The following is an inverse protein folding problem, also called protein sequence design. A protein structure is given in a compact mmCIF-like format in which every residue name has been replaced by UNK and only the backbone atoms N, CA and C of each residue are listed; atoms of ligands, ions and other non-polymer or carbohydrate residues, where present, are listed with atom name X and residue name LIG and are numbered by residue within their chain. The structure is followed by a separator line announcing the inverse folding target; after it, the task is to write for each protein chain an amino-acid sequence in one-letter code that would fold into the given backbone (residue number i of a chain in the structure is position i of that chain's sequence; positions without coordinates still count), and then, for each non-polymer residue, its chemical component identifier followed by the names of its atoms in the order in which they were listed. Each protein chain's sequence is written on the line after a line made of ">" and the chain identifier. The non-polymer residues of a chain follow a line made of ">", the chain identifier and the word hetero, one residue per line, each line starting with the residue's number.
data_IF_704839348982
#
_entry.id   IF_704839348982
#
_cell.length_a   1.000
_cell.length_b   1.000
_cell.length_c   1.000
_cell.angle_alpha   90.00
_cell.angle_beta   90.00
_cell.angle_gamma   90.00
#
_symmetry.space_group_name_H-M   'P 1'
#
loop_
_entity.id
_entity.type
_entity.pdbx_description
1 polymer ?
#
# COMPACT_ATOMS: atom_id res chain seq x y z
N UNK A 1 54.43 1.28 -49.71
CA UNK A 1 53.34 1.94 -49.03
C UNK A 1 52.40 1.43 -48.95
N UNK A 2 52.03 1.08 -47.46
CA UNK A 2 50.99 0.19 -46.94
C UNK A 2 49.61 1.12 -46.68
N UNK A 3 48.67 0.82 -47.59
CA UNK A 3 47.15 1.54 -47.41
C UNK A 3 46.30 0.95 -45.89
N UNK A 4 46.19 1.24 -44.66
CA UNK A 4 45.76 0.11 -43.73
C UNK A 4 43.91 1.59 -44.26
N UNK A 5 43.18 0.14 -44.53
CA UNK A 5 41.69 0.35 -44.09
C UNK A 5 40.97 -0.01 -43.12
N UNK A 6 40.60 1.00 -42.13
CA UNK A 6 39.71 0.64 -40.61
C UNK A 6 38.35 1.11 -40.68
N UNK A 7 37.68 -0.16 -41.40
CA UNK A 7 36.72 -0.19 -41.01
C UNK A 7 35.86 -0.25 -39.61
N UNK A 8 35.68 1.28 -39.21
CA UNK A 8 35.08 1.20 -37.98
C UNK A 8 33.77 0.66 -37.91
N UNK A 9 33.70 -0.36 -36.94
CA UNK A 9 32.02 -1.32 -37.13
C UNK A 9 31.81 -0.47 -35.28
N UNK A 10 30.77 0.48 -36.07
CA UNK A 10 30.05 0.94 -35.29
C UNK A 10 28.64 0.27 -35.03
N UNK A 11 28.59 -0.87 -33.37
CA UNK A 11 27.93 -1.03 -32.63
C UNK A 11 27.00 -1.02 -32.21
N UNK A 12 25.59 -0.89 -32.89
CA UNK A 12 24.64 -0.32 -32.25
C UNK A 12 23.79 -0.99 -31.08
N UNK A 13 24.08 -0.77 -29.94
CA UNK A 13 23.60 -1.44 -28.72
C UNK A 13 22.08 -1.31 -28.64
N UNK A 14 21.23 -2.05 -28.83
CA UNK A 14 19.47 -1.90 -28.80
C UNK A 14 19.22 -1.98 -27.71
N UNK A 15 18.95 -0.65 -26.59
CA UNK A 15 18.67 -0.84 -25.56
C UNK A 15 17.03 -1.51 -25.70
N UNK A 16 16.34 -2.46 -25.24
CA UNK A 16 15.40 -3.21 -25.10
C UNK A 16 14.81 -2.72 -23.92
N UNK A 17 14.07 -1.90 -23.95
CA UNK A 17 12.91 -1.62 -22.88
C UNK A 17 12.39 -2.71 -22.07
N UNK A 18 12.63 -3.53 -21.67
CA UNK A 18 11.90 -4.30 -21.32
C UNK A 18 11.16 -3.48 -20.07
N UNK A 19 9.81 -3.76 -20.47
CA UNK A 19 8.43 -3.62 -19.52
C UNK A 19 8.44 -3.98 -18.63
N UNK A 20 8.69 -4.02 -17.36
CA UNK A 20 9.09 -4.69 -16.39
C UNK A 20 7.45 -4.67 -15.79
N UNK A 21 6.67 -5.97 -16.05
CA UNK A 21 5.15 -5.86 -15.46
C UNK A 21 5.23 -5.72 -13.81
N UNK A 22 5.12 -5.12 -13.53
CA UNK A 22 5.29 -4.82 -12.06
C UNK A 22 3.99 -3.92 -11.16
N UNK A 23 2.88 -4.39 -10.31
CA UNK A 23 2.14 -3.49 -9.76
C UNK A 23 3.22 -2.00 -8.85
N UNK A 24 2.23 -1.34 -8.90
CA UNK A 24 2.59 -0.44 -7.92
C UNK A 24 2.37 -0.35 -6.63
N UNK A 25 2.96 -0.29 -5.54
CA UNK A 25 2.29 -0.32 -4.07
C UNK A 25 2.70 0.82 -3.50
N UNK A 26 2.09 1.24 -2.64
CA UNK A 26 1.93 2.32 -1.80
C UNK A 26 1.33 1.83 -0.40
N UNK A 27 2.14 2.35 0.71
CA UNK A 27 2.17 2.74 2.41
C UNK A 27 2.04 3.36 2.86
N UNK A 28 0.70 4.17 3.25
CA UNK A 28 0.50 5.07 3.62
C UNK A 28 0.16 5.20 5.17
N UNK A 29 1.08 5.93 6.18
CA UNK A 29 0.79 6.06 7.53
C UNK A 29 0.08 6.96 7.77
N UNK A 30 0.26 6.98 9.83
CA UNK A 30 -0.83 7.77 9.78
C UNK A 30 -0.81 9.86 9.74
N UNK A 31 0.42 9.55 9.42
CA UNK A 31 0.17 11.45 9.60
C UNK A 31 0.63 12.26 8.32
N UNK A 32 0.78 11.55 7.33
CA UNK A 32 1.39 12.50 5.83
C UNK A 32 0.48 11.57 5.00
N UNK A 33 0.28 12.52 4.15
CA UNK A 33 -0.40 11.89 2.25
C UNK A 33 0.39 11.09 1.77
N UNK A 34 2.01 11.36 2.17
CA UNK A 34 2.81 10.94 1.75
C UNK A 34 3.40 9.32 1.91
N UNK A 35 3.50 8.30 1.09
CA UNK A 35 3.74 7.10 1.07
C UNK A 35 4.77 6.85 2.14
N UNK A 36 4.96 6.36 3.20
CA UNK A 36 6.50 6.01 4.55
C UNK A 36 6.97 4.56 3.75
N UNK A 37 6.50 3.65 3.00
CA UNK A 37 6.60 3.05 1.85
C UNK A 37 6.23 2.82 0.63
N UNK A 38 6.98 2.84 -0.51
CA UNK A 38 6.15 2.94 -1.94
C UNK A 38 7.16 2.02 -2.76
N UNK A 39 7.23 1.08 -3.61
CA UNK A 39 7.63 -0.09 -5.06
C UNK A 39 7.09 -0.30 -6.06
N UNK A 40 7.99 -1.31 -6.52
CA UNK A 40 7.08 -2.23 -7.47
C UNK A 40 7.36 -3.78 -7.01
N UNK A 41 6.14 -3.99 -7.83
CA UNK A 41 6.73 -5.82 -7.08
C UNK A 41 5.82 -6.39 -8.04
N UNK A 42 6.96 -7.26 -8.57
CA UNK A 42 6.40 -8.56 -9.89
C UNK A 42 5.33 -9.49 -9.40
N UNK A 43 3.97 -9.43 -9.75
CA UNK A 43 3.20 -10.26 -9.65
C UNK A 43 2.95 -11.21 -10.79
N UNK A 44 3.95 -12.86 -10.43
CA UNK A 44 3.71 -13.94 -11.71
C UNK A 44 2.39 -14.22 -12.19
N UNK A 45 1.01 -14.51 -11.01
CA UNK A 45 0.20 -15.08 -11.21
C UNK A 45 -1.06 -13.79 -10.63
N UNK A 46 -2.00 -13.36 -11.39
CA UNK A 46 -3.05 -12.58 -11.08
C UNK A 46 -4.26 -13.12 -10.01
N UNK A 47 -4.13 -14.57 -10.28
CA UNK A 47 -5.30 -15.13 -9.06
C UNK A 47 -4.24 -15.57 -7.83
N UNK A 48 -3.31 -14.52 -7.68
CA UNK A 48 -2.93 -14.31 -6.06
C UNK A 48 -3.85 -13.37 -5.90
N UNK A 49 -4.53 -13.29 -3.97
CA UNK A 49 -4.80 -12.23 -3.73
C UNK A 49 -3.94 -10.67 -4.09
N UNK A 50 -5.43 -10.02 -3.50
CA UNK A 50 -4.02 -8.43 -3.05
C UNK A 50 -3.44 -8.81 -1.68
N UNK A 51 -4.11 -9.93 -0.68
CA UNK A 51 -3.52 -10.42 0.83
C UNK A 51 -2.27 -10.96 0.50
N UNK A 52 -2.55 -11.75 0.06
CA UNK A 52 -1.51 -12.79 -0.18
C UNK A 52 -0.16 -12.10 -0.87
N UNK A 53 -0.23 -11.29 -1.99
CA UNK A 53 0.73 -10.11 -2.63
C UNK A 53 1.32 -9.42 -1.61
N UNK A 54 0.62 -8.30 -0.70
CA UNK A 54 0.52 -7.63 0.28
C UNK A 54 1.66 -8.78 1.22
N UNK A 55 1.13 -9.33 1.89
CA UNK A 55 2.03 -10.36 2.69
C UNK A 55 3.34 -10.56 2.04
N UNK A 56 3.61 -10.88 0.78
CA UNK A 56 4.73 -10.91 0.37
C UNK A 56 5.57 -9.75 -0.45
N UNK A 57 4.89 -8.69 -0.21
CA UNK A 57 5.48 -7.35 -0.43
C UNK A 57 6.17 -7.06 0.77
N UNK A 58 5.60 -7.28 2.06
CA UNK A 58 6.02 -7.09 3.88
C UNK A 58 6.82 -7.65 3.90
N UNK A 59 6.99 -8.84 3.78
CA UNK A 59 7.85 -9.83 3.85
C UNK A 59 9.58 -9.69 3.11
N UNK A 60 9.31 -9.38 1.67
CA UNK A 60 10.56 -8.92 0.64
C UNK A 60 11.27 -7.64 1.31
N UNK A 61 10.20 -6.70 1.51
CA UNK A 61 10.55 -5.26 2.08
C UNK A 61 10.67 -4.78 3.42
N UNK A 62 10.80 -6.05 4.18
CA UNK A 62 11.16 -5.66 5.79
C UNK A 62 9.54 -5.01 6.11
N UNK A 63 8.89 -4.48 5.98
CA UNK A 63 7.78 -3.66 6.17
C UNK A 63 7.04 -4.81 7.68
N UNK A 64 7.15 -4.12 8.98
CA UNK A 64 6.63 -4.64 9.83
C UNK A 64 5.06 -4.75 9.91
N UNK A 65 4.57 -5.37 10.00
CA UNK A 65 3.15 -6.19 10.11
C UNK A 65 2.74 -6.94 10.96
N UNK A 66 1.13 -6.77 11.94
CA UNK A 66 0.61 -7.88 12.39
C UNK A 66 -0.65 -8.26 11.65
N UNK A 67 -0.85 -9.25 11.18
CA UNK A 67 -1.79 -9.76 10.29
C UNK A 67 -1.71 -10.93 9.13
N UNK A 68 -2.31 -11.20 8.13
CA UNK A 68 -2.74 -11.90 7.19
C UNK A 68 -2.98 -11.76 6.29
N UNK A 69 -3.09 -12.74 5.00
CA UNK A 69 -3.76 -12.37 3.75
C UNK A 69 -5.23 -11.58 3.55
N UNK A 70 -5.80 -12.26 4.88
CA UNK A 70 -7.18 -11.45 5.11
C UNK A 70 -7.14 -10.42 5.49
N UNK A 71 -6.04 -9.66 6.12
CA UNK A 71 -6.08 -8.22 6.61
C UNK A 71 -4.95 -8.00 7.51
N UNK A 72 -5.17 -6.55 7.73
CA UNK A 72 -4.07 -6.16 8.33
C UNK A 72 -4.47 -5.86 9.72
N UNK A 73 -3.99 -5.83 11.20
CA UNK A 73 -4.47 -5.38 11.90
C UNK A 73 -3.28 -3.83 12.42
N UNK A 74 -1.76 -4.12 11.86
CA UNK A 74 -1.03 -3.34 11.95
C UNK A 74 -0.09 -3.89 10.48
N UNK A 75 0.45 -2.00 10.40
CA UNK A 75 1.37 -1.70 9.20
C UNK A 75 2.22 -0.86 9.65
N UNK A 76 3.53 -1.01 9.04
CA UNK A 76 4.49 -0.08 10.23
C UNK A 76 4.32 0.58 11.49
N UNK A 77 3.94 -0.83 12.37
CA UNK A 77 3.99 -0.45 13.55
C UNK A 77 2.87 0.30 14.20
N UNK A 78 1.64 0.40 13.34
CA UNK A 78 0.80 1.23 14.23
C UNK A 78 0.26 0.38 15.10
N UNK A 79 -0.86 1.14 16.53
CA UNK A 79 -1.34 0.73 17.02
C UNK A 79 -2.60 -0.03 16.66
N UNK A 80 -3.26 -0.96 17.42
CA UNK A 80 -3.74 -2.18 17.50
C UNK A 80 -5.05 -2.18 18.61
N UNK A 81 -6.11 -2.54 18.43
CA UNK A 81 -7.19 -2.77 20.19
C UNK A 81 -7.31 -1.71 20.35
N UNK A 82 -7.34 -1.66 21.45
CA UNK A 82 -7.73 -0.30 22.35
C UNK A 82 -6.92 0.59 22.04
N UNK A 83 -5.40 0.56 21.67
CA UNK A 83 -4.76 1.69 21.03
C UNK A 83 -4.89 2.29 20.39
N UNK A 84 -6.00 1.73 19.32
CA UNK A 84 -5.92 2.44 17.57
C UNK A 84 -7.77 2.97 18.20
N UNK A 85 -7.92 3.35 19.12
CA UNK A 85 -9.09 3.56 19.55
C UNK A 85 -8.76 5.70 19.90
N UNK A 86 -9.50 6.89 19.17
CA UNK A 86 -9.75 7.80 19.44
C UNK A 86 -10.88 8.15 20.08
N UNK A 87 -10.87 8.58 21.94
CA UNK A 87 -12.23 8.76 22.44
C UNK A 87 -11.91 10.26 22.15
N UNK A 88 -12.94 11.11 21.46
CA UNK A 88 -13.26 12.06 20.85
C UNK A 88 -14.19 12.86 22.51
N UNK A 89 -14.95 12.10 23.18
CA UNK A 89 -16.33 12.65 23.75
C UNK A 89 -16.85 10.98 23.96
N UNK A 90 -17.76 11.49 25.53
CA UNK A 90 -18.70 10.01 25.91
C UNK A 90 -19.54 9.71 24.65
N UNK A 91 -20.10 10.42 23.74
CA UNK A 91 -20.59 9.61 22.38
C UNK A 91 -19.76 9.42 21.15
N UNK A 92 -18.37 9.89 21.09
CA UNK A 92 -17.90 10.08 20.17
C UNK A 92 -16.76 9.80 19.63
N UNK A 93 -16.24 8.54 19.25
CA UNK A 93 -14.81 7.86 18.82
C UNK A 93 -14.59 7.43 17.54
N UNK A 94 -13.10 7.78 17.31
CA UNK A 94 -12.95 7.37 16.26
C UNK A 94 -12.04 5.80 16.32
N UNK A 95 -12.45 4.97 15.76
CA UNK A 95 -11.85 3.93 15.51
C UNK A 95 -10.69 3.84 13.89
N UNK A 96 -9.63 3.91 14.67
CA UNK A 96 -8.17 3.33 13.59
C UNK A 96 -7.76 1.73 13.44
N UNK A 97 -7.73 1.57 12.03
CA UNK A 97 -7.59 0.56 11.28
C UNK A 97 -6.84 0.74 9.72
N UNK A 98 -6.23 -0.30 9.07
CA UNK A 98 -5.95 -0.67 7.98
C UNK A 98 -7.19 -0.91 6.66
N UNK A 99 -7.00 0.14 5.86
CA UNK A 99 -7.72 0.32 4.17
C UNK A 99 -6.97 -0.11 3.24
N UNK A 100 -7.37 -0.67 2.02
CA UNK A 100 -6.61 -0.72 1.03
C UNK A 100 -7.33 -0.15 -0.46
N UNK A 101 -6.76 0.19 -1.48
CA UNK A 101 -7.34 0.33 -2.61
C UNK A 101 -6.37 -0.21 -3.60
N UNK A 102 -7.52 -0.25 -4.69
CA UNK A 102 -6.59 -0.49 -6.18
C UNK A 102 -7.12 0.36 -6.89
N UNK A 103 -6.22 0.97 -7.88
CA UNK A 103 -6.15 1.60 -8.76
C UNK A 103 -7.64 3.15 -7.99
N UNK A 104 -7.25 3.25 -7.04
CA UNK A 104 -8.07 4.47 -5.99
C UNK A 104 -9.69 3.52 -6.00
N UNK A 105 -9.76 2.57 -6.29
CA UNK A 105 -11.06 2.20 -5.93
C UNK A 105 -10.96 1.45 -4.53
N UNK A 106 -11.62 1.74 -3.35
CA UNK A 106 -11.35 0.89 -2.36
C UNK A 106 -12.66 -0.30 -2.75
N UNK A 107 -12.33 -1.79 -2.67
CA UNK A 107 -13.05 -2.49 -2.60
C UNK A 107 -13.90 -2.92 -1.90
N UNK A 108 -15.32 -3.35 -1.80
CA UNK A 108 -16.20 -3.82 -0.70
C UNK A 108 -15.76 -5.20 -0.51
N UNK A 109 -14.63 -6.03 -0.13
CA UNK A 109 -14.42 -7.33 0.24
C UNK A 109 -13.33 -7.41 0.73
N UNK A 110 -12.65 -8.20 1.39
CA UNK A 110 -11.46 -8.86 2.10
C UNK A 110 -10.19 -8.50 1.32
N UNK A 111 -9.29 -8.16 1.85
CA UNK A 111 -8.09 -7.95 0.44
C UNK A 111 -7.78 -9.54 0.47
N UNK A 112 -8.02 -10.74 0.98
CA UNK A 112 -7.40 -12.01 0.99
C UNK A 112 -8.67 -12.76 -0.32
N UNK A 113 -9.61 -12.14 -0.61
CA UNK A 113 -10.52 -11.94 -1.89
C UNK A 113 -10.15 -11.44 -3.74
N UNK A 114 -9.80 -10.15 -3.13
CA UNK A 114 -9.51 -9.47 -4.14
C UNK A 114 -8.35 -9.82 -5.11
N UNK A 115 -8.21 -9.68 -6.14
CA UNK A 115 -7.37 -10.24 -7.03
C UNK A 115 -7.21 -8.67 -8.35
N UNK A 116 -6.12 -8.50 -8.49
CA UNK A 116 -5.12 -7.77 -9.22
C UNK A 116 -6.23 -8.29 -10.60
N UNK A 117 -5.94 -7.37 -11.78
CA UNK A 117 -6.91 -7.71 -13.44
C UNK A 117 -5.97 -7.16 -14.40
N UNK A 118 -4.70 -6.09 -13.73
CA UNK A 118 -3.37 -6.07 -14.26
C UNK A 118 -2.22 -6.73 -13.76
N UNK A 119 -1.29 -6.34 -14.29
CA UNK A 119 0.23 -6.97 -13.42
C UNK A 119 0.62 -4.46 -13.15
N UNK A 120 0.13 -4.20 -14.03
CA UNK A 120 0.26 -2.78 -13.78
C UNK A 120 -0.61 -2.00 -12.68
N UNK A 121 -1.22 -3.04 -12.09
CA UNK A 121 -2.17 -2.08 -11.06
C UNK A 121 -1.50 -1.29 -10.02
N UNK A 122 -2.50 -0.01 -8.86
CA UNK A 122 -2.10 0.15 -7.90
C UNK A 122 -2.40 -0.13 -7.01
N UNK A 123 -1.54 -0.85 -6.09
CA UNK A 123 -2.19 -1.30 -4.29
C UNK A 123 -1.60 -0.07 -3.67
N UNK A 124 -2.61 0.58 -2.94
CA UNK A 124 -2.71 1.47 -1.83
C UNK A 124 -3.18 1.11 -0.05
N UNK A 125 -2.07 0.74 0.17
CA UNK A 125 -2.70 0.54 2.15
C UNK A 125 -2.72 1.72 2.79
N UNK A 126 -3.42 2.25 3.42
CA UNK A 126 -3.60 3.44 3.87
C UNK A 126 -3.99 3.29 4.97
N UNK A 127 -2.97 3.83 6.23
CA UNK A 127 -4.23 4.02 7.65
C UNK A 127 -5.03 4.90 7.97
N UNK A 128 -6.14 4.37 8.18
CA UNK A 128 -7.80 5.23 8.03
C UNK A 128 -8.45 5.03 9.32
N UNK A 129 -9.69 5.68 9.43
CA UNK A 129 -10.97 5.72 10.73
C UNK A 129 -11.81 5.16 10.01
N UNK A 130 -12.40 5.25 11.21
CA UNK A 130 -14.20 5.22 11.04
C UNK A 130 -14.60 6.09 12.17
N UNK A 131 -15.65 7.01 12.16
CA UNK A 131 -16.10 7.52 13.22
C UNK A 131 -17.51 6.97 13.64
N UNK A 132 -17.59 6.97 14.97
CA UNK A 132 -18.64 6.59 15.66
C UNK A 132 -19.19 7.48 16.23
N UNK A 133 -20.60 8.43 16.10
CA UNK A 133 -21.56 9.24 17.04
C UNK A 133 -22.77 8.87 17.75
N UNK A 134 -22.84 8.83 18.51
CA UNK A 134 -24.68 8.64 19.37
C UNK A 134 -25.29 7.03 18.43
N UNK A 135 -24.59 6.13 19.05
CA UNK A 135 -25.36 4.78 18.25
C UNK A 135 -24.57 4.57 16.68
N UNK A 136 -24.27 5.46 15.49
CA UNK A 136 -23.92 5.24 14.60
C UNK A 136 -22.64 5.67 13.74
N UNK A 137 -22.10 5.03 12.97
CA UNK A 137 -21.02 5.17 12.09
C UNK A 137 -21.14 5.50 11.14
N UNK A 138 -20.56 6.93 10.90
CA UNK A 138 -20.93 8.03 10.10
C UNK A 138 -19.95 7.83 8.81
N UNK A 139 -18.76 7.40 9.20
CA UNK A 139 -17.87 7.39 7.64
C UNK A 139 -17.02 6.06 8.11
N UNK A 140 -15.99 5.46 7.60
CA UNK A 140 -15.55 4.53 6.93
C UNK A 140 -14.02 4.65 6.03
N UNK A 141 -13.19 4.01 6.18
CA UNK A 141 -11.82 4.28 5.55
C UNK A 141 -11.41 5.93 5.28
N UNK A 142 -12.02 6.46 6.06
CA UNK A 142 -11.70 7.82 6.01
C UNK A 142 -9.61 8.37 6.07
N UNK A 143 -8.81 8.65 4.92
CA UNK A 143 -7.96 8.94 5.48
C UNK A 143 -6.81 8.84 7.09
N UNK A 144 -6.29 8.70 8.01
CA UNK A 144 -5.79 9.42 8.87
C UNK A 144 -5.18 10.41 9.17
N UNK A 145 -4.32 10.55 7.97
CA UNK A 145 -3.35 11.59 7.48
C UNK A 145 -4.49 13.04 7.76
N UNK A 146 -5.96 13.27 7.46
CA UNK A 146 -6.83 14.25 7.22
C UNK A 146 -7.33 14.96 8.53
N UNK A 147 -6.62 14.07 9.65
CA UNK A 147 -7.02 14.68 11.19
C UNK A 147 -5.72 14.74 11.69
N UNK A 148 -5.11 13.47 11.72
CA UNK A 148 -3.49 13.78 12.39
C UNK A 148 -3.55 13.99 13.68
N UNK A 149 -4.22 12.79 14.27
CA UNK A 149 -4.94 12.25 15.35
C UNK A 149 -3.50 12.50 16.76
N UNK A 150 -3.27 12.90 17.79
CA UNK A 150 -2.02 13.81 17.97
C UNK A 150 -1.57 12.09 18.75
N UNK A 151 -2.07 11.24 19.04
CA UNK A 151 -1.84 10.00 19.52
C UNK A 151 -1.20 9.16 18.83
N UNK A 152 -1.01 9.10 17.56
CA UNK A 152 -0.17 8.66 16.37
C UNK A 152 0.51 9.88 15.57
N UNK A 153 0.34 10.65 15.72
CA UNK A 153 1.40 11.84 14.87
C UNK A 153 2.10 13.06 15.88
N UNK A 154 3.15 12.56 16.81
CA UNK A 154 3.56 13.39 17.53
C UNK A 154 4.44 14.08 16.90
N UNK A 155 4.93 15.37 17.30
CA UNK A 155 5.67 16.25 16.07
C UNK A 155 7.10 16.38 15.90
#
# INVERSE_FOLDING_TARGET
>A
MKTFNTSASLIITIFASFNAYAINYEVIGPCSEKAVHSGTFNVVDLKVSVGQTSVAIFDQNKIPYIGNESGFNSIVNTPTGLDSIEVLSDTKMRAYGWCFSVNDIRPDVIAGEYLFTSNSDKLVWFYAYSTYDKGEWLDYCVPSYKIKAAQFCTK
#
